data_IF_926948326872
#
_entry.id   IF_926948326872
#
_cell.length_a   1.000
_cell.length_b   1.000
_cell.length_c   1.000
_cell.angle_alpha   90.00
_cell.angle_beta   90.00
_cell.angle_gamma   90.00
#
_symmetry.space_group_name_H-M   'P 1'
#
loop_
_entity.id
_entity.type
_entity.pdbx_description
1 polymer ?
#
# COMPACT_ATOMS: atom_id res chain seq x y z
N UNK A 1 33.85 -2.22 -52.79
CA UNK A 1 33.13 -2.67 -51.55
C UNK A 1 33.92 -3.60 -50.75
N UNK A 2 34.05 -3.66 -49.52
CA UNK A 2 35.10 -4.25 -48.72
C UNK A 2 34.44 -5.65 -48.35
N UNK A 3 35.69 -6.90 -48.73
CA UNK A 3 35.99 -7.66 -47.44
C UNK A 3 37.22 -7.11 -47.05
N UNK A 4 37.73 -7.74 -45.73
CA UNK A 4 37.47 -8.60 -44.89
C UNK A 4 37.56 -8.54 -43.42
N UNK A 5 37.76 -9.61 -42.86
CA UNK A 5 38.51 -10.31 -42.06
C UNK A 5 38.12 -10.51 -40.27
N UNK A 6 38.01 -11.26 -39.92
CA UNK A 6 37.69 -12.14 -38.41
C UNK A 6 39.81 -11.87 -37.64
N UNK A 7 40.00 -11.50 -36.69
CA UNK A 7 40.88 -11.43 -35.63
C UNK A 7 40.25 -11.60 -34.02
N UNK A 8 40.45 -12.75 -33.66
CA UNK A 8 40.30 -12.87 -32.13
C UNK A 8 41.51 -12.43 -31.42
N UNK A 9 41.24 -11.46 -30.19
CA UNK A 9 42.33 -11.03 -29.15
C UNK A 9 41.64 -11.35 -27.86
N UNK A 10 42.16 -11.96 -26.98
CA UNK A 10 42.01 -11.56 -25.42
C UNK A 10 43.06 -11.04 -24.45
N UNK A 11 42.45 -9.89 -24.02
CA UNK A 11 43.51 -9.51 -22.93
C UNK A 11 42.30 -8.81 -21.83
N UNK A 12 42.85 -9.09 -20.43
CA UNK A 12 42.24 -8.73 -19.15
C UNK A 12 43.01 -7.11 -19.09
N UNK A 13 42.32 -6.70 -18.58
CA UNK A 13 42.64 -5.18 -17.68
C UNK A 13 41.59 -5.00 -16.74
N UNK A 14 42.08 -4.85 -15.88
CA UNK A 14 41.55 -3.90 -14.55
C UNK A 14 40.60 -3.12 -14.58
N UNK A 15 39.59 -2.99 -13.29
CA UNK A 15 38.78 -1.85 -13.17
C UNK A 15 39.45 0.00 -12.85
N UNK A 16 38.25 0.64 -12.67
CA UNK A 16 38.74 2.39 -12.03
C UNK A 16 37.40 2.12 -11.68
N UNK A 17 37.64 2.71 -10.36
CA UNK A 17 36.36 2.99 -9.11
C UNK A 17 36.79 4.92 -9.83
N UNK A 18 35.36 5.20 -9.66
CA UNK A 18 35.10 6.86 -10.00
C UNK A 18 34.93 7.08 -8.41
N UNK A 19 35.54 8.01 -7.87
CA UNK A 19 35.84 9.14 -6.70
C UNK A 19 34.87 10.29 -6.54
N UNK A 20 34.22 10.46 -6.18
CA UNK A 20 33.46 11.81 -5.16
C UNK A 20 34.24 12.27 -4.50
N UNK A 21 34.89 13.22 -4.35
CA UNK A 21 35.75 14.01 -3.52
C UNK A 21 34.38 14.73 -2.48
N UNK A 22 34.39 14.73 -1.15
CA UNK A 22 33.67 15.31 -0.32
C UNK A 22 35.16 15.99 0.43
N UNK A 23 35.08 17.00 0.94
CA UNK A 23 35.80 18.57 1.76
C UNK A 23 35.92 18.32 2.91
N UNK A 24 36.65 17.73 3.48
CA UNK A 24 36.94 16.87 5.21
C UNK A 24 37.28 18.43 5.65
N UNK A 25 36.12 19.28 6.18
CA UNK A 25 37.11 19.64 7.49
C UNK A 25 37.85 18.72 8.53
N UNK A 26 38.83 18.88 8.48
CA UNK A 26 39.73 18.15 9.86
C UNK A 26 40.18 18.90 11.01
N UNK A 27 38.52 18.49 11.87
CA UNK A 27 39.54 18.43 13.38
C UNK A 27 40.35 17.00 13.92
N UNK A 28 41.40 17.69 14.19
CA UNK A 28 42.08 16.37 14.84
C UNK A 28 41.87 16.36 15.95
N UNK A 29 41.62 14.88 16.01
CA UNK A 29 41.19 14.62 17.29
C UNK A 29 42.16 13.48 17.71
N UNK A 30 42.80 13.26 19.30
CA UNK A 30 44.37 12.53 19.49
C UNK A 30 43.66 11.27 19.37
N UNK A 31 43.98 10.67 18.54
CA UNK A 31 43.92 9.05 19.07
C UNK A 31 44.18 8.35 20.39
N UNK A 32 43.07 8.08 20.97
CA UNK A 32 42.94 8.03 22.21
C UNK A 32 42.70 5.82 22.18
N UNK A 33 43.30 5.30 22.04
CA UNK A 33 43.12 3.73 22.07
C UNK A 33 41.88 3.90 23.35
N UNK A 34 40.45 3.75 22.76
CA UNK A 34 39.49 3.06 23.77
C UNK A 34 39.31 1.71 23.83
N UNK A 35 40.50 1.25 24.96
CA UNK A 35 40.77 -0.21 25.08
C UNK A 35 39.52 -0.11 25.78
N UNK A 36 38.55 -0.96 25.61
CA UNK A 36 37.09 -1.76 26.21
C UNK A 36 37.65 -2.43 27.39
N UNK A 37 38.09 -1.76 28.50
CA UNK A 37 38.22 -2.95 29.57
C UNK A 37 36.84 -3.20 30.10
N UNK A 38 37.05 -4.56 29.88
CA UNK A 38 35.66 -5.54 30.31
C UNK A 38 35.95 -5.35 31.88
N UNK A 39 35.88 -4.62 32.71
CA UNK A 39 35.48 -4.84 33.87
C UNK A 39 34.47 -5.99 34.18
N UNK A 40 34.69 -7.25 34.24
CA UNK A 40 33.80 -8.25 34.40
C UNK A 40 34.18 -8.04 36.04
N UNK A 41 33.58 -7.15 36.81
CA UNK A 41 33.64 -7.85 38.31
C UNK A 41 32.73 -8.88 38.77
N UNK A 42 33.16 -9.89 38.89
CA UNK A 42 32.23 -10.83 39.59
C UNK A 42 31.65 -10.42 40.81
N UNK A 43 31.29 -9.30 41.13
CA UNK A 43 30.25 -9.18 42.30
C UNK A 43 29.50 -10.59 42.76
N UNK A 44 29.89 -10.52 44.36
CA UNK A 44 29.13 -11.67 44.72
C UNK A 44 27.67 -11.63 44.40
N UNK A 45 26.65 -12.40 44.51
CA UNK A 45 25.14 -12.44 44.59
C UNK A 45 24.85 -11.97 46.06
N UNK A 46 24.86 -10.83 46.22
CA UNK A 46 23.84 -9.93 47.40
C UNK A 46 22.41 -9.97 46.02
N UNK A 47 21.66 -10.56 46.61
CA UNK A 47 20.32 -10.15 45.80
C UNK A 47 19.63 -8.72 45.87
N UNK A 48 20.16 -7.75 44.77
CA UNK A 48 20.15 -6.07 44.50
C UNK A 48 18.93 -6.61 44.69
N UNK A 49 18.26 -5.92 45.63
CA UNK A 49 16.69 -5.03 45.83
C UNK A 49 16.48 -4.67 44.01
N UNK A 50 15.26 -5.81 44.03
CA UNK A 50 14.53 -5.26 42.82
C UNK A 50 13.76 -4.10 43.04
N UNK A 51 14.34 -2.09 42.14
CA UNK A 51 13.66 -1.43 42.37
C UNK A 51 12.88 -1.59 41.42
N UNK A 52 11.10 -1.66 41.30
CA UNK A 52 10.31 -1.17 40.26
C UNK A 52 10.40 0.32 40.17
N UNK A 53 10.73 0.71 38.61
CA UNK A 53 10.29 1.84 38.02
C UNK A 53 9.31 1.96 36.97
N UNK A 54 8.46 3.13 36.95
CA UNK A 54 7.27 2.85 35.93
C UNK A 54 7.61 3.63 34.86
N UNK A 55 8.56 4.89 34.80
CA UNK A 55 8.38 5.82 33.66
C UNK A 55 9.08 5.22 32.82
N UNK A 56 9.43 3.83 32.09
CA UNK A 56 10.20 3.44 30.92
C UNK A 56 9.24 2.16 30.64
N UNK A 57 8.37 1.73 31.40
CA UNK A 57 7.18 1.15 30.87
C UNK A 57 6.22 1.71 29.99
N UNK A 58 6.20 2.97 29.65
CA UNK A 58 5.86 3.57 28.38
C UNK A 58 6.09 3.11 26.76
N UNK A 59 7.69 2.53 26.90
CA UNK A 59 8.32 1.81 25.87
C UNK A 59 7.59 0.62 25.06
N UNK A 60 6.99 -0.30 26.81
CA UNK A 60 6.37 -1.71 26.49
C UNK A 60 4.80 -1.19 25.77
N UNK A 61 4.35 -0.21 26.28
CA UNK A 61 2.91 0.48 25.21
C UNK A 61 3.17 1.01 23.95
N UNK A 62 3.97 1.31 23.83
CA UNK A 62 4.17 1.89 21.72
C UNK A 62 4.20 0.11 21.39
N UNK A 63 4.74 -0.44 21.77
CA UNK A 63 5.17 -2.18 21.39
C UNK A 63 3.56 -2.36 21.29
N UNK A 64 2.90 -2.47 22.48
CA UNK A 64 1.54 -3.13 22.09
C UNK A 64 0.61 -2.65 20.99
N UNK A 65 0.03 -3.51 19.81
CA UNK A 65 -0.63 -3.17 18.93
C UNK A 65 -2.09 -3.06 18.81
N UNK A 66 -2.49 -1.79 18.62
CA UNK A 66 -4.05 -1.16 18.61
C UNK A 66 -4.62 -2.51 18.24
N UNK A 67 -5.82 -3.07 18.69
CA UNK A 67 -6.91 -3.88 18.43
C UNK A 67 -7.70 -3.10 17.80
N UNK A 68 -8.13 -2.10 17.32
CA UNK A 68 -9.11 -1.71 16.79
C UNK A 68 -8.20 -0.83 15.10
N UNK A 69 -8.90 -1.15 13.99
CA UNK A 69 -8.52 0.02 13.40
C UNK A 69 -8.57 1.57 13.42
N UNK A 70 -7.64 2.27 13.31
CA UNK A 70 -7.90 3.80 13.94
C UNK A 70 -8.29 4.52 12.41
N UNK A 71 -9.00 5.84 13.01
CA UNK A 71 -10.42 6.43 12.24
C UNK A 71 -9.21 6.72 11.41
N UNK A 72 -9.16 7.28 10.28
CA UNK A 72 -8.05 7.64 9.32
C UNK A 72 -8.64 9.39 9.48
N UNK A 73 -7.25 10.48 9.47
CA UNK A 73 -7.20 11.58 9.94
C UNK A 73 -8.15 12.38 8.37
N UNK A 74 -8.67 13.28 9.33
CA UNK A 74 -9.43 14.64 8.37
C UNK A 74 -8.38 14.78 7.34
N UNK A 75 -8.91 15.57 6.16
CA UNK A 75 -7.87 16.08 5.58
C UNK A 75 -8.56 16.72 4.29
N UNK A 76 -8.53 17.95 4.01
CA UNK A 76 -9.55 17.65 2.43
C UNK A 76 -8.73 17.43 1.21
N UNK A 77 -9.37 16.80 0.21
CA UNK A 77 -9.11 16.32 -0.88
C UNK A 77 -8.34 15.14 -0.55
N UNK A 78 -7.75 14.42 -1.68
CA UNK A 78 -7.40 12.88 -1.82
C UNK A 78 -5.75 12.97 -1.48
N UNK A 79 -5.19 12.53 -0.49
CA UNK A 79 -4.21 12.08 -0.44
C UNK A 79 -3.33 11.99 -1.05
N UNK A 80 -1.76 11.63 -0.63
CA UNK A 80 -0.56 12.03 -1.47
C UNK A 80 -0.84 10.76 -2.12
N UNK A 81 -1.09 9.96 -1.39
CA UNK A 81 -1.33 8.15 -1.64
C UNK A 81 -2.53 7.55 -2.59
N UNK A 82 -3.33 8.59 -2.71
CA UNK A 82 -4.60 8.82 -3.65
C UNK A 82 -6.07 8.57 -3.32
N UNK A 83 -5.53 8.10 -2.05
CA UNK A 83 -7.13 7.79 -0.74
C UNK A 83 -7.85 9.15 -0.37
N UNK A 84 -9.47 9.21 -0.54
CA UNK A 84 -10.37 9.83 -0.70
C UNK A 84 -11.25 9.46 0.13
N UNK A 85 -11.87 10.75 1.13
CA UNK A 85 -12.50 10.23 2.21
C UNK A 85 -14.33 10.24 1.07
N UNK A 86 -15.04 9.20 1.71
CA UNK A 86 -16.50 9.40 1.21
C UNK A 86 -17.22 10.75 1.45
N UNK A 87 -17.92 11.25 0.82
CA UNK A 87 -18.88 12.35 1.16
C UNK A 87 -19.18 12.29 2.54
N UNK A 88 -19.35 13.25 3.10
CA UNK A 88 -19.98 13.21 4.32
C UNK A 88 -22.18 12.81 4.16
N UNK A 89 -22.25 13.95 3.05
CA UNK A 89 -23.79 13.76 2.94
C UNK A 89 -23.96 12.59 1.75
N UNK A 90 -24.86 11.44 2.39
CA UNK A 90 -24.74 10.57 1.23
C UNK A 90 -25.63 10.74 0.03
N UNK A 91 -25.38 10.57 -1.44
CA UNK A 91 -25.74 10.71 -2.60
C UNK A 91 -27.33 9.95 -3.02
N UNK A 92 -27.96 10.70 -2.93
CA UNK A 92 -29.56 11.04 -2.63
C UNK A 92 -29.98 9.80 -4.26
N UNK A 93 -29.16 8.56 -3.80
CA UNK A 93 -29.34 7.71 -4.65
C UNK A 93 -29.63 6.46 -4.69
N UNK A 94 -31.07 5.46 -5.12
CA UNK A 94 -31.52 3.83 -4.63
C UNK A 94 -30.42 3.31 -4.01
N UNK A 95 -29.46 3.19 -3.76
CA UNK A 95 -28.28 2.06 -3.66
C UNK A 95 -26.93 3.04 -3.09
N UNK A 96 -26.45 2.57 -2.22
CA UNK A 96 -25.23 3.03 -1.46
C UNK A 96 -23.98 1.75 -1.42
N UNK A 97 -22.69 2.35 -1.71
CA UNK A 97 -21.61 1.43 -1.79
C UNK A 97 -20.92 1.81 -0.32
N UNK A 98 -20.40 0.73 0.76
CA UNK A 98 -19.70 0.97 1.90
C UNK A 98 -18.38 0.53 1.71
N UNK A 99 -17.52 1.19 2.68
CA UNK A 99 -16.42 1.25 2.77
C UNK A 99 -15.63 0.09 3.31
N UNK A 100 -14.85 -0.53 2.93
CA UNK A 100 -14.22 -1.68 3.86
C UNK A 100 -13.57 -1.39 5.07
N UNK A 101 -13.23 -2.47 5.68
CA UNK A 101 -12.25 -2.21 6.98
C UNK A 101 -11.47 -1.13 6.89
N UNK A 102 -10.76 -1.12 6.18
CA UNK A 102 -9.31 -0.16 6.28
C UNK A 102 -10.23 1.03 5.26
N UNK A 103 -10.89 1.54 5.44
CA UNK A 103 -11.72 2.96 4.40
C UNK A 103 -11.50 2.97 3.15
N UNK A 104 -11.12 1.59 2.01
CA UNK A 104 -11.04 1.45 0.92
C UNK A 104 -12.39 1.11 0.11
N UNK A 105 -11.98 1.36 -1.10
CA UNK A 105 -13.47 1.29 -2.34
C UNK A 105 -13.34 -0.21 -2.36
N UNK A 106 -14.80 -0.72 -2.36
CA UNK A 106 -14.75 -2.79 -2.37
C UNK A 106 -14.71 -2.76 -3.54
N UNK A 107 -13.95 -2.39 -4.91
CA UNK A 107 -13.26 -2.82 -6.09
C UNK A 107 -12.59 -3.88 -6.41
N UNK A 108 -12.63 -4.85 -6.40
CA UNK A 108 -11.31 -6.11 -6.36
C UNK A 108 -11.46 -6.84 -7.98
N UNK A 109 -10.51 -7.12 -8.29
CA UNK A 109 -9.82 -7.98 -9.48
C UNK A 109 -10.27 -9.44 -9.20
N UNK A 110 -10.64 -10.30 -9.86
CA UNK A 110 -10.83 -11.82 -9.49
C UNK A 110 -10.32 -12.52 -10.87
N UNK A 111 -9.10 -13.31 -10.64
CA UNK A 111 -8.81 -14.33 -11.82
C UNK A 111 -8.78 -15.55 -11.52
N UNK A 112 -9.56 -15.83 -12.60
CA UNK A 112 -10.24 -17.72 -12.22
C UNK A 112 -9.51 -18.42 -13.47
N UNK A 113 -9.00 -19.48 -13.13
CA UNK A 113 -8.22 -20.51 -14.51
C UNK A 113 -7.12 -19.70 -15.29
N UNK A 114 -6.58 -18.86 -14.90
CA UNK A 114 -5.40 -17.93 -14.79
C UNK A 114 -5.77 -16.86 -16.14
N UNK A 115 -7.03 -16.85 -16.59
CA UNK A 115 -7.38 -16.17 -18.14
C UNK A 115 -8.74 -15.46 -18.17
N UNK A 116 -9.77 -15.97 -17.24
CA UNK A 116 -10.81 -15.47 -17.00
C UNK A 116 -10.52 -14.23 -15.85
N UNK A 117 -10.55 -12.70 -16.00
CA UNK A 117 -10.65 -11.53 -15.38
C UNK A 117 -12.00 -11.07 -14.97
N UNK A 118 -12.41 -10.99 -14.10
CA UNK A 118 -13.50 -10.53 -13.84
C UNK A 118 -13.53 -9.21 -12.35
N UNK A 119 -13.94 -8.13 -12.72
CA UNK A 119 -14.29 -7.01 -11.70
C UNK A 119 -15.22 -7.35 -10.66
N UNK A 120 -15.29 -7.18 -9.21
CA UNK A 120 -15.92 -7.90 -8.49
C UNK A 120 -16.34 -6.31 -7.45
N UNK A 121 -17.31 -6.32 -7.32
CA UNK A 121 -17.59 -4.72 -6.60
C UNK A 121 -18.39 -5.65 -5.22
N UNK A 122 -18.14 -5.18 -4.56
CA UNK A 122 -19.28 -5.39 -2.97
C UNK A 122 -19.66 -4.73 -1.94
N UNK A 123 -20.16 -5.28 -0.99
CA UNK A 123 -20.76 -3.83 0.21
C UNK A 123 -21.69 -2.94 -0.53
N UNK A 124 -22.52 -3.50 -1.45
CA UNK A 124 -23.66 -2.74 -2.52
C UNK A 124 -25.30 -2.95 -0.93
N UNK A 125 -25.54 -2.04 -0.88
CA UNK A 125 -26.44 -1.64 -0.28
C UNK A 125 -27.76 -1.10 -0.92
N UNK A 126 -29.33 -1.09 -0.64
CA UNK A 126 -30.13 -0.69 -1.40
C UNK A 126 -30.57 -1.73 -2.91
N UNK A 127 -30.35 -0.98 -3.90
CA UNK A 127 -31.55 -1.39 -5.41
C UNK A 127 -29.81 -2.05 -5.94
N UNK A 128 -29.40 -2.92 -6.03
CA UNK A 128 -28.31 -3.28 -6.86
C UNK A 128 -28.52 -3.55 -8.23
N UNK A 129 -29.88 -3.58 -9.08
CA UNK A 129 -30.28 -3.63 -10.40
C UNK A 129 -30.21 -2.16 -11.23
N UNK A 130 -30.12 -1.31 -10.08
CA UNK A 130 -30.25 0.61 -10.33
C UNK A 130 -28.63 0.71 -10.46
N UNK A 131 -28.00 0.01 -9.44
CA UNK A 131 -26.28 0.08 -9.80
C UNK A 131 -26.06 -0.64 -11.06
N UNK A 132 -26.67 -1.35 -11.51
CA UNK A 132 -25.94 -2.51 -12.72
C UNK A 132 -26.30 -1.91 -14.01
N UNK A 133 -27.37 -0.95 -13.71
CA UNK A 133 -27.70 -0.42 -15.33
C UNK A 133 -26.34 1.14 -15.36
N UNK A 134 -26.59 1.22 -14.27
CA UNK A 134 -25.30 2.37 -14.23
C UNK A 134 -24.32 2.54 -14.47
N UNK A 135 -23.92 1.08 -14.11
CA UNK A 135 -22.29 0.63 -14.21
C UNK A 135 -22.27 -0.16 -15.61
N UNK A 136 -23.10 -0.84 -16.53
CA UNK A 136 -23.40 -0.74 -18.01
C UNK A 136 -23.56 0.37 -18.31
N UNK A 137 -24.03 1.77 -18.32
CA UNK A 137 -23.96 2.40 -18.78
C UNK A 137 -22.63 3.40 -18.93
N UNK A 138 -21.85 3.41 -18.07
CA UNK A 138 -20.71 3.88 -17.66
C UNK A 138 -19.97 2.85 -18.62
N UNK A 139 -19.78 1.92 -18.10
CA UNK A 139 -18.54 1.11 -18.92
C UNK A 139 -19.34 0.95 -20.32
N UNK A 140 -19.87 0.75 -21.26
CA UNK A 140 -20.49 0.80 -22.84
C UNK A 140 -19.61 2.04 -22.69
N UNK A 141 -19.79 3.27 -22.44
CA UNK A 141 -19.14 4.87 -22.84
C UNK A 141 -17.67 4.77 -22.58
N UNK A 142 -17.28 3.92 -22.17
CA UNK A 142 -15.77 3.75 -22.21
C UNK A 142 -15.36 2.76 -23.15
N UNK A 143 -15.98 1.60 -22.87
CA UNK A 143 -15.78 0.27 -23.86
C UNK A 143 -16.31 0.14 -25.53
N UNK A 144 -17.44 1.06 -25.57
CA UNK A 144 -18.37 0.91 -26.86
C UNK A 144 -18.65 -0.44 -27.04
N UNK A 145 -19.02 -1.65 -25.41
CA UNK A 145 -19.69 -2.45 -26.02
C UNK A 145 -20.14 -2.95 -24.54
N UNK A 146 -21.16 -3.48 -24.96
CA UNK A 146 -22.05 -4.52 -23.80
C UNK A 146 -21.52 -4.98 -22.98
N UNK A 147 -21.11 -4.99 -21.93
CA UNK A 147 -19.85 -6.16 -21.07
C UNK A 147 -21.15 -7.00 -20.58
N UNK A 148 -20.76 -8.25 -20.39
CA UNK A 148 -21.95 -9.11 -19.48
C UNK A 148 -21.39 -9.35 -18.24
N UNK A 149 -22.83 -8.79 -17.13
CA UNK A 149 -22.67 -8.37 -15.88
C UNK A 149 -23.36 -9.73 -15.27
N UNK A 150 -22.80 -9.58 -13.81
CA UNK A 150 -23.83 -11.02 -12.90
C UNK A 150 -24.02 -10.19 -11.51
N UNK A 151 -25.47 -10.14 -11.08
CA UNK A 151 -25.88 -9.80 -10.12
C UNK A 151 -26.44 -10.69 -8.81
N UNK A 152 -25.77 -10.80 -8.06
CA UNK A 152 -26.08 -11.45 -6.73
C UNK A 152 -26.65 -10.74 -5.90
N UNK A 153 -27.97 -10.61 -5.42
CA UNK A 153 -28.80 -10.20 -4.50
C UNK A 153 -28.81 -10.79 -3.11
N UNK A 154 -28.54 -11.89 -3.09
CA UNK A 154 -27.92 -12.18 -1.64
C UNK A 154 -27.15 -11.74 -1.10
N UNK A 155 -26.09 -11.55 -1.83
CA UNK A 155 -24.31 -11.78 -1.31
C UNK A 155 -24.47 -9.97 -1.31
N UNK A 156 -24.98 -8.97 -2.03
CA UNK A 156 -25.18 -7.81 -3.12
C UNK A 156 -23.54 -7.51 -3.45
N UNK A 157 -23.42 -8.56 -4.27
CA UNK A 157 -22.29 -8.12 -5.04
C UNK A 157 -22.78 -8.01 -6.46
N UNK A 158 -22.03 -7.31 -7.31
CA UNK A 158 -21.71 -6.97 -9.08
C UNK A 158 -20.46 -7.64 -9.29
N UNK A 159 -20.75 -8.80 -10.44
CA UNK A 159 -19.28 -8.80 -10.96
C UNK A 159 -19.95 -8.69 -12.85
N UNK A 160 -18.59 -7.97 -13.13
CA UNK A 160 -18.37 -7.72 -14.00
C UNK A 160 -17.12 -8.14 -14.83
N UNK A 161 -17.85 -8.79 -16.42
CA UNK A 161 -16.68 -9.49 -17.23
C UNK A 161 -15.28 -8.25 -17.73
N UNK A 162 -14.13 -8.39 -17.33
CA UNK A 162 -13.12 -8.01 -17.71
C UNK A 162 -12.29 -7.19 -16.71
N UNK A 163 -11.09 -6.29 -17.55
CA UNK A 163 -10.89 -5.68 -15.71
C UNK A 163 -10.77 -3.82 -15.85
N UNK A 164 -11.63 -3.58 -14.77
CA UNK A 164 -12.55 -2.44 -14.97
C UNK A 164 -12.14 -1.63 -13.84
N UNK A 165 -11.49 -2.19 -12.46
CA UNK A 165 -10.98 -2.47 -10.94
C UNK A 165 -10.47 -0.67 -10.89
N UNK A 166 -9.61 0.21 -11.59
CA UNK A 166 -9.20 1.52 -11.45
C UNK A 166 -10.48 2.44 -12.40
N UNK A 167 -10.97 2.10 -12.97
CA UNK A 167 -12.07 3.39 -13.33
C UNK A 167 -13.33 2.40 -12.39
N UNK A 168 -13.44 1.83 -12.29
CA UNK A 168 -14.86 1.77 -10.99
C UNK A 168 -14.11 2.18 -9.99
N UNK A 169 -13.11 2.43 -9.58
CA UNK A 169 -12.96 2.97 -8.42
C UNK A 169 -12.94 4.41 -8.64
N UNK A 170 -12.55 5.01 -9.26
CA UNK A 170 -12.51 6.26 -10.17
C UNK A 170 -13.87 6.85 -9.78
N UNK A 171 -15.18 6.28 -10.90
CA UNK A 171 -16.37 6.58 -10.69
C UNK A 171 -17.24 6.39 -9.52
N UNK A 172 -16.97 5.60 -8.61
CA UNK A 172 -17.21 5.16 -7.51
C UNK A 172 -17.36 6.39 -6.73
N UNK A 173 -15.82 6.87 -6.51
CA UNK A 173 -15.11 8.08 -5.45
C UNK A 173 -15.81 9.35 -6.06
N UNK A 174 -15.85 9.72 -7.67
CA UNK A 174 -16.83 10.72 -8.26
C UNK A 174 -17.91 11.10 -7.84
N UNK A 175 -18.49 9.82 -7.64
CA UNK A 175 -19.96 9.45 -7.09
C UNK A 175 -20.19 10.00 -5.58
N UNK A 176 -18.81 10.08 -5.04
CA UNK A 176 -19.35 10.18 -3.45
C UNK A 176 -19.10 9.12 -2.54
N UNK A 177 -19.10 7.91 -2.71
CA UNK A 177 -18.90 6.55 -1.91
C UNK A 177 -17.53 6.33 -1.36
#
# INVERSE_FOLDING_TARGET
>A
MSLPFIHRSAKLFRGFRASLNLYDHTTRIPNTTIRLRTLCSSVGEANTGILQSTEEYKFVERLIPPSRVPIPPKHDGPSPSGWTPPSEVPPALPYMIRRSRMHNVPVYTDLTHGSRKTTLVRKVEGDIWALEKDVKEYLQQLTGKDLPTQVNEVTMTLRVKGHFDTELKEWLVEKGF
#
